data_IF_602021410885
#
_entry.id   IF_602021410885
#
_cell.length_a   1.000
_cell.length_b   1.000
_cell.length_c   1.000
_cell.angle_alpha   90.00
_cell.angle_beta   90.00
_cell.angle_gamma   90.00
#
_symmetry.space_group_name_H-M   'P 1'
#
loop_
_entity.id
_entity.type
_entity.pdbx_description
1 polymer ?
#
# COMPACT_ATOMS: atom_id res chain seq x y z
N UNK A 1 -3.51 11.54 8.25
CA UNK A 1 -4.75 11.51 6.87
C UNK A 1 -4.98 9.95 6.60
N UNK A 2 -5.82 9.53 6.05
CA UNK A 2 -6.34 8.15 6.01
C UNK A 2 -7.37 8.50 4.11
N UNK A 3 -7.03 7.09 3.34
CA UNK A 3 -7.72 6.79 2.55
C UNK A 3 -8.69 5.44 2.72
N UNK A 4 -9.66 4.35 2.66
CA UNK A 4 -9.93 3.42 1.77
C UNK A 4 -9.93 3.76 0.22
N UNK A 5 -9.20 2.25 0.28
CA UNK A 5 -9.99 1.56 -1.50
C UNK A 5 -10.37 0.57 -1.17
N UNK A 6 -11.40 0.27 -2.02
CA UNK A 6 -12.28 -1.19 -2.34
C UNK A 6 -11.47 -2.11 -3.52
N UNK A 7 -10.95 -3.46 -3.31
CA UNK A 7 -10.75 -3.93 -4.16
C UNK A 7 -11.30 -5.51 -4.15
N UNK A 8 -11.04 -6.57 -4.69
CA UNK A 8 -11.40 -7.99 -4.77
C UNK A 8 -10.01 -8.98 -5.04
N UNK A 9 -10.08 -9.87 -4.31
CA UNK A 9 -9.95 -11.19 -4.65
C UNK A 9 -9.19 -11.47 -5.91
N UNK A 10 -8.60 -12.66 -6.39
CA UNK A 10 -8.42 -13.36 -7.34
C UNK A 10 -7.71 -14.35 -7.22
N UNK A 11 -8.20 -15.49 -8.57
CA UNK A 11 -7.94 -17.03 -8.07
C UNK A 11 -6.15 -16.70 -8.33
N UNK A 12 -5.65 -16.29 -9.63
CA UNK A 12 -3.93 -16.13 -9.50
C UNK A 12 -3.34 -15.33 -8.63
N UNK A 13 -3.85 -14.85 -7.62
CA UNK A 13 -2.85 -13.89 -6.50
C UNK A 13 -2.10 -15.30 -6.29
N UNK A 14 -0.65 -15.11 -6.53
CA UNK A 14 0.22 -15.45 -5.73
C UNK A 14 0.65 -15.12 -4.08
N UNK A 15 1.24 -14.13 -4.72
CA UNK A 15 1.77 -13.01 -3.57
C UNK A 15 3.23 -13.82 -3.19
N UNK A 16 4.05 -14.10 -4.48
CA UNK A 16 5.72 -14.68 -3.99
C UNK A 16 6.78 -13.56 -4.47
N UNK A 17 6.47 -11.92 -4.78
CA UNK A 17 7.17 -11.30 -5.36
C UNK A 17 8.24 -10.90 -3.82
N UNK A 18 8.96 -10.46 -4.22
CA UNK A 18 10.47 -10.22 -2.67
C UNK A 18 10.18 -9.24 -2.60
N UNK A 19 10.44 -7.67 -3.51
CA UNK A 19 10.57 -6.96 -3.01
C UNK A 19 9.21 -5.75 -3.49
N UNK A 20 8.21 -6.06 -4.01
CA UNK A 20 7.58 -5.16 -4.35
C UNK A 20 5.78 -5.80 -3.67
N UNK A 21 4.71 -5.17 -3.42
CA UNK A 21 3.28 -5.49 -3.39
C UNK A 21 2.91 -4.42 -4.44
N UNK A 22 1.40 -4.69 -5.32
CA UNK A 22 0.88 -4.35 -6.14
C UNK A 22 -0.54 -4.09 -5.89
N UNK A 23 -1.38 -3.10 -6.17
CA UNK A 23 -2.73 -3.53 -6.13
C UNK A 23 -3.25 -2.62 -7.59
N UNK A 24 -4.07 -3.17 -8.37
CA UNK A 24 -4.86 -2.67 -9.77
C UNK A 24 -6.22 -2.53 -9.72
N UNK A 25 -6.57 -1.60 -10.28
CA UNK A 25 -7.89 -1.18 -11.00
C UNK A 25 -8.38 -2.16 -12.15
N UNK A 26 -7.55 -3.37 -12.78
CA UNK A 26 -7.16 -4.12 -14.00
C UNK A 26 -7.96 -5.26 -12.90
N UNK A 27 -9.37 -5.68 -14.21
CA UNK A 27 -10.10 -6.77 -13.53
C UNK A 27 -9.29 -8.29 -13.87
N UNK A 28 -8.47 -8.34 -14.61
CA UNK A 28 -7.60 -9.39 -14.89
C UNK A 28 -6.00 -9.45 -14.41
N UNK A 29 -5.97 -11.04 -14.21
CA UNK A 29 -4.42 -10.91 -13.28
C UNK A 29 -4.36 -12.22 -14.10
N UNK A 30 -3.23 -12.60 -15.08
CA UNK A 30 -2.24 -13.19 -15.45
C UNK A 30 -1.43 -14.43 -14.41
N UNK A 31 -1.43 -15.29 -14.79
CA UNK A 31 -0.25 -16.22 -13.47
C UNK A 31 1.26 -15.73 -13.28
N UNK A 32 1.81 -15.12 -14.11
CA UNK A 32 2.86 -14.74 -13.74
C UNK A 32 2.93 -13.13 -12.83
N UNK A 33 1.62 -12.49 -12.58
CA UNK A 33 2.00 -11.03 -11.82
C UNK A 33 1.90 -11.51 -10.26
N UNK A 34 2.81 -11.86 -9.42
CA UNK A 34 3.10 -11.88 -8.17
C UNK A 34 3.34 -11.15 -7.59
N UNK A 35 3.42 -10.14 -7.55
CA UNK A 35 3.40 -9.18 -7.25
C UNK A 35 2.07 -8.31 -6.58
N UNK A 36 1.13 -8.64 -7.58
CA UNK A 36 -0.48 -8.40 -7.19
C UNK A 36 -0.85 -9.04 -6.16
N UNK A 37 -1.77 -8.22 -5.25
CA UNK A 37 -2.30 -9.07 -4.07
C UNK A 37 -3.68 -7.99 -3.96
N UNK A 38 -4.04 -7.44 -4.95
CA UNK A 38 -5.57 -6.94 -5.12
C UNK A 38 -5.89 -6.27 -6.33
N UNK A 39 -6.73 -6.76 -7.27
CA UNK A 39 -7.51 -6.06 -8.44
C UNK A 39 -8.61 -5.66 -8.59
N UNK A 40 -9.25 -4.72 -9.58
CA UNK A 40 -10.53 -4.24 -9.71
C UNK A 40 -10.57 -2.72 -8.01
N UNK A 41 -9.63 -2.38 -7.75
CA UNK A 41 -9.18 -1.70 -6.81
C UNK A 41 -10.40 -0.52 -7.19
N UNK A 42 -11.14 0.55 -6.62
CA UNK A 42 -12.04 1.31 -6.45
C UNK A 42 -11.61 2.96 -6.76
N UNK A 43 -10.19 2.68 -6.50
CA UNK A 43 -9.22 3.99 -6.87
C UNK A 43 -7.46 3.58 -7.19
N UNK A 44 -7.38 4.64 -8.18
CA UNK A 44 -5.80 4.84 -8.30
C UNK A 44 -5.48 5.81 -7.87
N UNK A 45 -4.43 6.65 -8.00
CA UNK A 45 -3.43 7.87 -8.13
C UNK A 45 -4.66 9.17 -8.39
N UNK A 46 -5.21 9.24 -9.54
CA UNK A 46 -6.10 9.84 -10.41
C UNK A 46 -7.43 10.22 -9.35
N UNK A 47 -7.82 9.44 -8.32
CA UNK A 47 -8.71 9.27 -7.74
C UNK A 47 -8.18 9.92 -6.46
N UNK A 48 -7.43 9.86 -5.95
CA UNK A 48 -6.87 10.38 -4.90
C UNK A 48 -6.98 12.30 -4.86
N UNK A 49 -6.98 13.39 -3.87
CA UNK A 49 -7.11 14.22 -3.94
C UNK A 49 -5.22 14.91 -3.89
N UNK A 50 -5.30 15.86 -4.68
CA UNK A 50 -3.79 16.70 -4.09
C UNK A 50 -3.55 16.97 -2.89
N UNK A 51 -4.41 17.43 -1.32
CA UNK A 51 -3.67 17.47 -0.67
C UNK A 51 -3.57 16.19 -0.11
N UNK A 52 -3.82 14.97 -0.30
CA UNK A 52 -3.10 13.70 0.63
C UNK A 52 -2.46 12.89 -0.07
N UNK A 53 -2.44 13.14 -1.79
CA UNK A 53 -0.63 13.03 -2.43
C UNK A 53 0.38 13.74 -1.77
N UNK A 54 0.24 14.61 -1.79
CA UNK A 54 1.21 15.78 -1.07
C UNK A 54 1.62 15.45 0.36
N UNK A 55 0.33 14.92 1.13
CA UNK A 55 0.75 14.54 2.47
C UNK A 55 1.43 12.92 2.13
N UNK A 56 1.59 11.97 1.53
CA UNK A 56 1.97 10.98 1.35
C UNK A 56 3.31 11.02 0.96
N UNK A 57 3.68 12.10 -0.12
CA UNK A 57 5.09 12.42 -0.71
C UNK A 57 6.10 12.31 0.65
N UNK A 58 5.14 13.49 1.64
CA UNK A 58 6.18 13.91 2.92
C UNK A 58 6.24 13.07 4.36
N UNK A 59 5.70 11.55 4.38
CA UNK A 59 5.59 11.44 5.73
C UNK A 59 5.85 9.68 5.19
N UNK A 60 6.35 8.63 6.50
CA UNK A 60 6.02 7.73 6.72
C UNK A 60 4.73 7.56 6.76
N UNK A 61 4.19 6.34 6.01
CA UNK A 61 2.82 6.05 5.63
C UNK A 61 2.83 4.31 5.57
N UNK A 62 1.63 4.07 5.97
CA UNK A 62 1.27 2.52 6.57
C UNK A 62 0.03 2.17 5.42
N UNK A 63 -0.16 1.09 4.91
CA UNK A 63 -0.65 0.88 4.22
C UNK A 63 -1.30 -0.55 4.61
N UNK A 64 -3.01 -0.57 5.33
CA UNK A 64 -3.75 -1.73 5.96
C UNK A 64 -4.05 -2.42 4.83
N UNK A 65 -4.50 -3.78 5.09
CA UNK A 65 -4.95 -4.48 4.15
C UNK A 65 -6.26 -5.31 5.27
N UNK A 66 -7.55 -5.87 5.05
CA UNK A 66 -8.72 -6.39 5.61
C UNK A 66 -9.09 -6.80 4.43
N UNK A 67 -8.70 -8.82 4.75
CA UNK A 67 -10.07 -9.61 4.10
C UNK A 67 -10.65 -10.76 5.18
N UNK A 68 -11.65 -10.94 4.94
CA UNK A 68 -12.39 -11.87 5.50
C UNK A 68 -12.21 -12.08 7.36
N UNK A 69 -11.66 -10.88 7.42
CA UNK A 69 -11.38 -10.92 9.37
C UNK A 69 -9.89 -10.86 9.11
N UNK A 70 -8.88 -11.27 8.50
CA UNK A 70 -7.73 -11.33 8.19
C UNK A 70 -7.11 -9.84 8.65
N UNK A 71 -5.84 -9.65 8.67
CA UNK A 71 -5.50 -7.49 9.04
C UNK A 71 -3.83 -7.91 8.54
N UNK A 72 -3.65 -7.28 7.86
CA UNK A 72 -2.24 -7.45 7.70
C UNK A 72 -1.64 -5.45 7.70
N UNK A 73 -0.29 -5.44 7.70
CA UNK A 73 0.27 -4.28 7.11
C UNK A 73 1.20 -4.06 6.75
N UNK A 74 1.88 -2.81 5.80
CA UNK A 74 3.02 -2.83 5.35
C UNK A 74 3.60 -1.13 5.59
N UNK A 75 4.65 -0.73 6.03
CA UNK A 75 5.28 0.16 6.25
C UNK A 75 6.64 0.52 5.29
N UNK A 76 6.45 2.34 4.82
CA UNK A 76 7.15 2.78 3.62
C UNK A 76 7.23 4.11 4.20
N UNK A 77 8.01 4.36 2.98
CA UNK A 77 8.32 5.97 2.86
C UNK A 77 7.98 6.64 1.48
N UNK A 78 7.62 8.07 2.24
CA UNK A 78 7.35 8.90 0.92
C UNK A 78 8.11 9.21 0.51
N UNK A 79 8.12 10.06 -0.98
CA UNK A 79 9.39 10.81 -1.38
C UNK A 79 9.36 11.80 -2.12
N UNK A 80 9.56 12.87 -2.46
CA UNK A 80 9.33 14.36 -3.38
C UNK A 80 9.41 13.97 -4.57
N UNK A 81 10.02 12.63 -5.12
CA UNK A 81 9.73 12.38 -6.43
C UNK A 81 9.09 10.98 -6.45
N UNK A 82 8.20 10.50 -5.88
CA UNK A 82 7.09 9.90 -6.38
C UNK A 82 5.61 10.91 -7.00
N UNK A 83 5.64 10.08 -8.08
CA UNK A 83 5.28 10.81 -9.13
C UNK A 83 3.51 10.50 -8.40
N UNK A 84 3.35 9.44 -8.27
CA UNK A 84 1.61 9.15 -7.97
C UNK A 84 0.38 9.60 -9.41
N UNK A 85 1.19 9.41 -10.00
CA UNK A 85 -0.07 9.85 -11.43
C UNK A 85 -0.78 8.58 -12.46
N UNK A 86 0.14 7.25 -12.01
CA UNK A 86 -0.65 6.04 -12.71
C UNK A 86 -2.09 6.06 -12.26
N UNK A 87 -2.63 5.99 -13.60
CA UNK A 87 -4.11 5.81 -13.45
C UNK A 87 -4.97 4.54 -12.82
N UNK A 88 -3.89 3.56 -12.32
CA UNK A 88 -4.33 1.87 -12.55
C UNK A 88 -3.25 1.35 -11.34
N UNK A 89 -2.25 1.48 -11.47
CA UNK A 89 -1.42 0.57 -10.01
C UNK A 89 -0.69 1.67 -9.41
N UNK A 90 -0.99 0.95 -7.76
CA UNK A 90 0.01 1.24 -6.96
C UNK A 90 1.02 0.41 -6.80
N UNK A 91 1.76 1.00 -6.54
CA UNK A 91 3.09 -0.35 -6.32
C UNK A 91 4.18 0.12 -5.10
N UNK A 92 3.73 -0.50 -3.97
CA UNK A 92 5.01 -0.23 -2.85
C UNK A 92 6.12 -1.00 -2.71
N UNK A 93 7.51 -0.60 -2.83
CA UNK A 93 8.70 -0.66 -3.18
C UNK A 93 9.48 -1.21 -1.91
N UNK A 94 10.38 -2.21 -1.86
CA UNK A 94 11.75 -2.81 -0.80
C UNK A 94 12.54 -1.34 -1.14
N UNK A 95 12.97 -1.25 -2.41
CA UNK A 95 13.75 -0.90 -2.81
C UNK A 95 13.40 1.60 -2.95
N UNK A 96 14.71 2.38 -3.00
CA UNK A 96 14.67 3.34 -3.39
C UNK A 96 14.27 3.50 -4.82
N UNK A 97 13.32 3.16 -5.91
CA UNK A 97 13.12 3.07 -7.32
C UNK A 97 11.53 3.63 -7.25
N UNK A 98 11.52 4.66 -7.72
CA UNK A 98 10.34 5.69 -7.81
C UNK A 98 9.93 5.94 -9.57
N UNK A 99 8.89 5.78 -9.44
CA UNK A 99 7.86 5.82 -10.67
C UNK A 99 6.38 6.63 -10.51
N UNK A 100 5.88 6.76 -11.80
CA UNK A 100 4.34 6.70 -11.60
C UNK A 100 3.67 6.32 -10.74
N UNK A 101 3.89 4.68 -10.70
CA UNK A 101 3.10 3.63 -9.93
C UNK A 101 3.34 3.36 -8.68
N UNK A 102 4.39 4.45 -8.32
CA UNK A 102 4.87 4.29 -6.88
C UNK A 102 4.13 4.60 -5.93
N UNK A 103 3.56 3.89 -4.88
CA UNK A 103 2.90 4.55 -3.76
C UNK A 103 4.12 4.93 -2.36
N UNK A 104 5.00 3.77 -2.24
CA UNK A 104 5.92 3.91 -1.65
C UNK A 104 7.11 3.34 -2.09
N UNK A 105 8.45 3.52 -1.25
CA UNK A 105 9.95 2.93 -1.15
C UNK A 105 10.43 2.76 -0.02
N UNK A 106 11.51 1.96 0.02
CA UNK A 106 11.87 1.61 1.22
C UNK A 106 10.86 1.26 2.28
N UNK A 107 9.73 -0.33 1.73
CA UNK A 107 8.88 -0.59 2.49
C UNK A 107 9.46 -1.63 3.10
N UNK A 108 8.73 -1.96 4.44
CA UNK A 108 9.09 -2.65 5.50
C UNK A 108 9.06 -4.57 4.77
N UNK A 109 8.34 -4.49 4.26
CA UNK A 109 7.31 -5.73 3.80
C UNK A 109 6.93 -6.04 1.90
N UNK A 110 7.38 -7.01 1.48
CA UNK A 110 6.82 -7.11 0.16
C UNK A 110 5.82 -8.45 0.08
N UNK A 111 5.33 -8.47 -1.19
CA UNK A 111 4.28 -9.42 -1.25
C UNK A 111 4.39 -11.15 -0.51
N UNK A 112 5.82 -11.42 -0.71
CA UNK A 112 5.87 -12.85 0.17
C UNK A 112 6.47 -13.18 1.18
N UNK A 113 6.00 -11.77 2.15
CA UNK A 113 5.69 -11.50 3.68
C UNK A 113 3.99 -11.56 4.15
N UNK A 114 3.24 -11.64 2.95
CA UNK A 114 2.00 -12.04 3.49
C UNK A 114 1.88 -12.99 3.90
N UNK A 115 0.79 -13.08 5.39
CA UNK A 115 0.73 -14.62 5.99
C UNK A 115 -0.31 -15.30 5.31
N UNK A 116 0.11 -16.68 5.00
CA UNK A 116 -1.09 -17.30 4.48
C UNK A 116 -2.17 -17.85 4.05
N UNK A 117 -3.04 -17.52 5.53
CA UNK A 117 -4.01 -17.18 5.89
C UNK A 117 -5.10 -16.03 5.02
N UNK A 118 -4.16 -14.95 5.23
CA UNK A 118 -4.38 -13.38 4.43
C UNK A 118 -4.29 -14.21 2.68
N UNK A 119 -3.35 -14.68 2.41
CA UNK A 119 -2.94 -15.08 1.12
C UNK A 119 -4.33 -16.01 0.50
N UNK A 120 -4.27 -17.02 1.25
CA UNK A 120 -6.00 -17.49 1.11
C UNK A 120 -6.96 -17.30 0.80
N UNK A 121 -7.27 -16.15 1.76
CA UNK A 121 -7.91 -14.94 1.56
C UNK A 121 -8.18 -14.11 0.19
N UNK A 122 -7.00 -13.73 -0.19
CA UNK A 122 -7.25 -13.23 -1.53
C UNK A 122 -7.13 -13.57 -2.93
N UNK A 123 -6.76 -15.05 -2.44
CA UNK A 123 -7.44 -15.94 -4.07
C UNK A 123 -8.76 -16.09 -4.38
N UNK A 124 -9.61 -15.99 -3.21
CA UNK A 124 -10.74 -16.54 -3.51
C UNK A 124 -11.59 -14.81 -4.51
N UNK A 125 -11.85 -15.10 -5.86
CA UNK A 125 -12.34 -14.10 -6.58
C UNK A 125 -13.66 -13.28 -5.95
N UNK A 126 -14.57 -14.21 -4.54
CA UNK A 126 -15.54 -13.23 -4.26
C UNK A 126 -15.14 -12.58 -2.83
N UNK A 127 -13.84 -12.29 -2.58
CA UNK A 127 -13.64 -12.04 -1.23
C UNK A 127 -13.14 -10.19 -1.51
N UNK A 128 -14.19 -9.39 -0.75
CA UNK A 128 -14.07 -8.08 -0.72
C UNK A 128 -12.53 -7.98 0.33
N UNK A 129 -11.58 -6.99 -0.13
CA UNK A 129 -10.27 -6.45 0.07
C UNK A 129 -10.61 -5.16 0.53
N UNK A 130 -10.33 -4.79 1.76
CA UNK A 130 -10.33 -3.39 2.26
C UNK A 130 -9.39 -2.86 2.16
N UNK A 131 -8.73 -1.69 1.68
CA UNK A 131 -7.21 -1.50 1.63
C UNK A 131 -7.15 -0.04 2.41
N UNK A 132 -6.72 0.37 3.48
CA UNK A 132 -6.90 1.92 4.29
C UNK A 132 -4.92 1.80 4.06
N UNK A 133 -5.14 3.34 3.11
CA UNK A 133 -3.86 4.13 3.26
C UNK A 133 -3.58 5.29 4.01
N UNK A 134 -2.46 5.23 5.02
CA UNK A 134 -2.32 6.27 6.22
C UNK A 134 -1.15 7.00 5.80
N UNK A 135 -1.35 8.01 6.47
CA UNK A 135 -0.15 9.29 7.29
C UNK A 135 0.13 9.03 7.91
N UNK A 136 1.40 8.40 8.12
CA UNK A 136 1.89 8.41 9.69
C UNK A 136 2.63 9.82 10.14
N UNK A 137 1.78 10.66 10.86
CA UNK A 137 2.67 11.75 11.61
C UNK A 137 4.31 11.54 12.38
N UNK A 138 5.12 12.65 11.74
CA UNK A 138 6.04 11.89 12.89
C UNK A 138 5.73 13.00 14.29
N UNK A 139 6.15 12.12 15.27
CA UNK A 139 6.09 12.98 16.41
C UNK A 139 7.38 13.45 16.07
N UNK A 140 7.30 14.65 15.92
CA UNK A 140 8.51 15.93 15.91
C UNK A 140 8.88 15.90 17.33
N UNK A 141 10.21 14.91 17.63
CA UNK A 141 11.31 15.47 18.82
C UNK A 141 11.79 16.28 18.99
N UNK A 142 10.87 17.60 18.01
CA UNK A 142 11.88 18.99 17.88
C UNK A 142 10.90 20.04 18.81
N UNK A 143 10.19 19.25 19.81
CA UNK A 143 9.06 20.33 21.12
C UNK A 143 10.60 20.24 22.25
N UNK A 144 10.30 21.67 21.97
CA UNK A 144 12.07 22.07 23.34
C UNK A 144 11.32 22.07 24.58
N UNK A 145 10.48 21.53 25.03
CA UNK A 145 10.11 21.35 26.42
C UNK A 145 11.13 20.05 27.26
N UNK A 146 12.02 19.83 27.40
CA UNK A 146 12.91 19.61 27.87
C UNK A 146 13.11 20.16 28.82
N UNK A 147 12.37 21.13 29.68
CA UNK A 147 12.95 21.29 31.84
C UNK A 147 11.71 21.77 32.47
N UNK A 148 11.80 20.20 32.98
CA UNK A 148 11.79 20.45 35.00
C UNK A 148 11.86 18.56 35.47
N UNK A 149 12.95 18.40 35.91
CA UNK A 149 13.26 18.58 37.43
C UNK A 149 11.97 17.98 37.87
N UNK A 150 12.11 16.71 38.38
CA UNK A 150 12.51 16.42 39.67
C UNK A 150 13.24 14.85 39.73
#
# INVERSE_FOLDING_TARGET
MMVEIRAMGHKNITARHRTTIEITKDSDLGPNGDCIVAVRADKAFSDLDEPFKEALRSSRMRVTFQCNGHVWSVEGHGTKGLGMRDEREMVMRKSGYESDRTLMVSSDKAACDIPKDMVSCLRDPESEIRIFIETLCQQDSSCPHQNNRI
#
